data_IF_080326524000
#
_entry.id   IF_080326524000
#
_cell.length_a   1.000
_cell.length_b   1.000
_cell.length_c   1.000
_cell.angle_alpha   90.00
_cell.angle_beta   90.00
_cell.angle_gamma   90.00
#
_symmetry.space_group_name_H-M   'P 1'
#
loop_
_entity.id
_entity.type
_entity.pdbx_description
1 polymer ?
#
# COMPACT_ATOMS: atom_id res chain seq x y z
N UNK A 1 -3.98 28.78 17.55
CA UNK A 1 -4.97 28.77 16.08
C UNK A 1 -3.77 28.84 15.17
N UNK A 2 -3.71 30.46 14.70
CA UNK A 2 -3.17 30.95 13.58
C UNK A 2 -1.70 30.20 13.37
N UNK A 3 -1.15 30.05 14.11
CA UNK A 3 0.57 29.73 14.22
C UNK A 3 0.38 28.15 13.81
N UNK A 4 -0.45 27.51 14.21
CA UNK A 4 -0.49 25.78 13.76
C UNK A 4 -0.54 25.55 12.15
N UNK A 5 -1.36 26.28 11.88
CA UNK A 5 -1.83 26.29 9.80
C UNK A 5 -0.29 26.90 9.66
N UNK A 6 0.05 27.78 9.72
CA UNK A 6 1.79 28.42 9.48
C UNK A 6 2.72 27.32 9.54
N UNK A 7 3.14 27.06 10.15
CA UNK A 7 3.73 25.56 10.52
C UNK A 7 3.54 24.73 10.16
N UNK A 8 2.23 24.04 9.91
CA UNK A 8 2.12 22.95 8.62
C UNK A 8 2.00 23.48 7.01
N UNK A 9 1.82 24.32 7.14
CA UNK A 9 2.12 25.02 5.68
C UNK A 9 3.95 24.73 5.69
N UNK A 10 4.89 25.54 6.23
CA UNK A 10 5.71 25.26 6.38
C UNK A 10 6.44 23.57 6.52
N UNK A 11 6.11 22.83 6.63
CA UNK A 11 5.98 21.58 6.87
C UNK A 11 5.82 20.73 5.73
N UNK A 12 4.91 21.07 5.32
CA UNK A 12 4.35 20.39 3.87
C UNK A 12 5.14 21.34 2.41
N UNK A 13 5.40 22.30 2.76
CA UNK A 13 6.42 23.31 1.41
C UNK A 13 7.88 22.27 1.36
N UNK A 14 8.12 21.79 2.89
CA UNK A 14 9.84 21.14 2.90
C UNK A 14 9.37 19.44 2.46
N UNK A 15 8.21 19.48 2.89
CA UNK A 15 7.97 17.70 2.14
C UNK A 15 8.83 17.63 0.87
N UNK A 16 9.60 16.86 0.70
CA UNK A 16 10.17 16.77 -0.73
C UNK A 16 9.03 15.18 -1.03
N UNK A 17 8.72 15.91 -2.65
CA UNK A 17 8.13 15.65 -3.37
C UNK A 17 8.76 14.35 -4.06
N UNK A 18 8.02 12.84 -3.64
CA UNK A 18 9.28 11.57 -4.49
C UNK A 18 9.58 12.20 -6.20
N UNK A 19 10.62 11.15 -6.33
CA UNK A 19 10.67 11.11 -7.50
C UNK A 19 10.37 10.29 -8.89
N UNK A 20 9.64 10.55 -9.16
CA UNK A 20 8.86 9.51 -10.71
C UNK A 20 9.46 7.86 -10.51
N UNK A 21 11.08 7.78 -10.40
CA UNK A 21 12.05 7.08 -10.25
C UNK A 21 11.46 6.17 -8.93
N UNK A 22 11.99 6.77 -7.82
CA UNK A 22 11.97 6.01 -6.64
C UNK A 22 9.99 5.60 -5.97
N UNK A 23 9.28 6.83 -6.89
CA UNK A 23 7.77 5.89 -6.68
C UNK A 23 7.74 4.62 -7.14
N UNK A 24 8.11 4.48 -8.01
CA UNK A 24 7.90 3.29 -8.98
C UNK A 24 8.46 2.36 -8.81
N UNK A 25 9.98 2.49 -8.10
CA UNK A 25 10.78 1.24 -7.24
C UNK A 25 9.60 0.85 -5.81
N UNK A 26 9.25 1.60 -5.12
CA UNK A 26 8.40 1.54 -4.27
C UNK A 26 7.08 0.62 -4.68
N UNK A 27 6.14 1.63 -5.36
CA UNK A 27 5.30 1.13 -6.13
C UNK A 27 5.17 -0.77 -6.90
N UNK A 28 6.55 -1.04 -7.47
CA UNK A 28 6.83 -2.12 -7.66
C UNK A 28 6.86 -3.05 -6.23
N UNK A 29 7.69 -3.06 -5.77
CA UNK A 29 8.10 -3.83 -4.48
C UNK A 29 6.19 -3.82 -3.15
N UNK A 30 5.89 -2.78 -3.47
CA UNK A 30 5.00 -3.14 -2.35
C UNK A 30 3.48 -3.69 -3.31
N UNK A 31 3.63 -3.50 -4.69
CA UNK A 31 2.72 -4.15 -5.52
C UNK A 31 3.25 -5.76 -5.65
N UNK A 32 4.31 -5.87 -5.59
CA UNK A 32 4.59 -7.43 -5.01
C UNK A 32 4.48 -8.17 -3.85
N UNK A 33 4.12 -6.86 -2.80
CA UNK A 33 4.36 -7.74 -1.60
C UNK A 33 2.39 -7.87 -1.70
N UNK A 34 1.74 -7.01 -2.24
CA UNK A 34 0.20 -7.18 -1.73
C UNK A 34 0.04 -8.45 -2.47
N UNK A 35 0.72 -8.52 -3.85
CA UNK A 35 0.38 -9.75 -4.82
C UNK A 35 0.65 -10.90 -4.07
N UNK A 36 1.82 -11.25 -3.66
CA UNK A 36 1.96 -12.35 -2.71
C UNK A 36 1.27 -12.72 -1.65
N UNK A 37 1.27 -11.86 -0.36
CA UNK A 37 0.09 -11.51 0.52
C UNK A 37 -1.25 -12.26 0.02
N UNK A 38 -1.37 -11.49 -0.97
CA UNK A 38 -3.19 -11.66 -1.91
C UNK A 38 -3.23 -13.14 -2.10
N UNK A 39 -2.30 -13.63 -2.98
CA UNK A 39 -2.19 -15.00 -3.31
C UNK A 39 -2.21 -15.93 -2.19
N UNK A 40 -1.33 -15.98 -1.15
CA UNK A 40 -1.66 -16.74 0.18
C UNK A 40 -3.00 -16.62 0.45
N UNK A 41 -3.52 -15.67 0.94
CA UNK A 41 -5.39 -15.40 1.39
C UNK A 41 -5.70 -15.92 0.41
N UNK A 42 -5.58 -16.02 -1.08
CA UNK A 42 -6.62 -16.62 -2.00
C UNK A 42 -6.35 -18.38 -1.81
N UNK A 43 -5.13 -19.16 -1.91
CA UNK A 43 -4.94 -20.41 -1.65
C UNK A 43 -5.96 -20.82 -0.88
N UNK A 44 -5.45 -20.32 0.38
CA UNK A 44 -6.75 -20.59 1.99
C UNK A 44 -8.00 -20.63 1.21
N UNK A 45 -8.41 -19.37 0.92
CA UNK A 45 -9.87 -19.66 0.62
C UNK A 45 -10.38 -20.45 -0.49
N UNK A 46 -9.66 -20.45 -1.88
CA UNK A 46 -9.79 -21.55 -2.54
C UNK A 46 -10.10 -22.92 -2.32
N UNK A 47 -8.89 -23.60 -1.17
CA UNK A 47 -8.93 -24.75 -0.59
C UNK A 47 -10.06 -24.68 0.43
N UNK A 48 -10.33 -23.87 1.15
CA UNK A 48 -11.34 -23.75 2.13
C UNK A 48 -12.93 -24.31 1.45
N UNK A 49 -12.90 -22.90 0.22
CA UNK A 49 -14.10 -23.33 -0.64
C UNK A 49 -14.37 -24.49 -1.33
N UNK A 50 -13.01 -25.29 -1.74
CA UNK A 50 -13.39 -26.49 -2.26
C UNK A 50 -13.88 -27.72 -1.29
N UNK A 51 -12.79 -27.43 0.27
CA UNK A 51 -13.16 -28.27 1.35
C UNK A 51 -14.64 -28.24 1.60
N UNK A 52 -15.10 -26.97 1.78
CA UNK A 52 -16.29 -26.80 2.34
C UNK A 52 -17.85 -27.51 1.03
N UNK A 53 -17.11 -28.08 -0.05
CA UNK A 53 -18.23 -29.19 -0.86
C UNK A 53 -19.43 -28.36 -1.64
N UNK A 54 -19.10 -26.91 -1.79
CA UNK A 54 -20.03 -26.82 -2.34
C UNK A 54 -19.98 -26.24 -3.74
N UNK A 55 -19.76 -27.13 -4.53
CA UNK A 55 -19.29 -27.04 -6.33
C UNK A 55 -20.76 -26.94 -6.78
#
# INVERSE_FOLDING_TARGET
>A
MRKFLQNCRRTLQIAKKPEKDEYLQVAKITGLGILLIGFVGFIIMFAGYIIQGNV
#
